data_IF_310360466903
#
_entry.id   IF_310360466903
#
_cell.length_a   1.000
_cell.length_b   1.000
_cell.length_c   1.000
_cell.angle_alpha   90.00
_cell.angle_beta   90.00
_cell.angle_gamma   90.00
#
_symmetry.space_group_name_H-M   'P 1'
#
loop_
_entity.id
_entity.type
_entity.pdbx_description
1 polymer ?
#
# COMPACT_ATOMS: atom_id res chain seq x y z
N UNK A 1 27.72 14.21 7.89
CA UNK A 1 27.15 13.32 6.68
C UNK A 1 26.34 13.08 6.13
N UNK A 2 25.37 13.22 4.78
CA UNK A 2 24.10 13.10 4.70
C UNK A 2 24.24 11.32 3.78
N UNK A 3 23.16 10.82 4.24
CA UNK A 3 23.24 9.46 3.31
C UNK A 3 22.04 9.81 2.71
N UNK A 4 22.33 9.84 1.04
CA UNK A 4 21.34 9.79 -0.23
C UNK A 4 21.06 11.69 0.19
N UNK A 5 21.76 12.34 -0.14
CA UNK A 5 21.92 14.07 0.62
C UNK A 5 20.21 14.40 0.37
N UNK A 6 19.74 15.40 1.03
CA UNK A 6 18.15 15.71 0.58
C UNK A 6 18.33 17.42 0.33
N UNK A 7 18.49 18.11 -0.49
CA UNK A 7 18.96 19.88 -0.60
C UNK A 7 17.64 20.19 0.31
N UNK A 8 18.19 21.18 1.67
CA UNK A 8 17.12 21.58 2.45
C UNK A 8 17.03 23.13 1.85
N UNK A 9 16.15 23.46 2.42
CA UNK A 9 14.95 24.81 2.04
C UNK A 9 16.41 25.53 2.90
N UNK A 10 16.27 26.91 3.10
CA UNK A 10 16.98 27.84 4.29
C UNK A 10 15.85 27.57 5.27
N UNK A 11 14.78 27.48 5.20
CA UNK A 11 13.80 26.97 6.31
C UNK A 11 13.82 25.75 7.04
N UNK A 12 14.64 24.90 6.29
CA UNK A 12 14.55 23.28 7.11
C UNK A 12 13.88 22.38 6.31
N UNK A 13 13.15 22.72 5.82
CA UNK A 13 12.56 21.78 4.97
C UNK A 13 13.27 20.89 3.86
N UNK A 14 13.26 20.02 3.44
CA UNK A 14 13.29 19.32 2.30
C UNK A 14 13.13 20.09 1.19
N UNK A 15 13.74 20.20 -0.06
CA UNK A 15 13.24 20.79 -1.36
C UNK A 15 12.95 19.39 -2.49
N UNK A 16 11.64 19.12 -3.04
CA UNK A 16 11.22 17.97 -3.60
C UNK A 16 11.83 18.43 -4.83
N UNK A 17 11.90 16.86 -5.89
CA UNK A 17 12.75 16.74 -7.24
C UNK A 17 11.27 17.10 -7.77
N UNK A 18 11.31 17.52 -9.26
CA UNK A 18 10.54 17.61 -10.13
C UNK A 18 9.47 16.72 -9.98
N UNK A 19 8.16 17.06 -9.73
CA UNK A 19 6.92 15.69 -9.57
C UNK A 19 7.31 14.70 -7.94
N UNK A 20 7.98 14.97 -7.43
CA UNK A 20 7.92 14.84 -5.98
C UNK A 20 6.68 15.07 -5.26
N UNK A 21 5.72 14.60 -4.81
CA UNK A 21 4.79 15.03 -4.02
C UNK A 21 4.79 13.85 -2.91
N UNK A 22 4.57 14.70 -1.47
CA UNK A 22 4.36 14.51 0.29
C UNK A 22 3.32 13.61 0.19
N UNK A 23 3.46 12.52 0.44
CA UNK A 23 2.04 11.43 0.66
C UNK A 23 1.79 11.28 2.39
N UNK A 24 2.90 11.43 3.18
CA UNK A 24 2.51 11.03 4.36
C UNK A 24 3.41 12.01 5.46
N UNK A 25 3.53 12.46 6.28
CA UNK A 25 4.63 13.35 7.17
C UNK A 25 4.07 12.58 8.45
N UNK A 26 5.55 12.06 9.02
CA UNK A 26 5.24 11.39 10.79
C UNK A 26 4.94 12.98 11.70
N UNK A 27 4.94 12.76 13.06
CA UNK A 27 4.96 13.67 13.82
C UNK A 27 6.06 13.68 14.47
N UNK A 28 6.40 14.81 15.36
CA UNK A 28 7.80 15.12 15.14
C UNK A 28 8.99 14.44 15.89
N UNK A 29 8.38 13.67 17.04
CA UNK A 29 9.01 12.88 17.86
C UNK A 29 9.77 11.67 16.99
N UNK A 30 9.89 11.11 15.77
CA UNK A 30 10.16 10.11 15.44
C UNK A 30 11.82 10.01 15.23
N UNK A 31 12.01 8.73 16.17
CA UNK A 31 13.54 8.41 15.86
C UNK A 31 14.16 7.46 15.01
N UNK A 32 15.35 7.72 14.47
CA UNK A 32 15.87 7.13 13.20
C UNK A 32 17.37 6.20 13.65
N UNK A 33 17.46 4.83 13.33
CA UNK A 33 18.49 4.37 13.39
C UNK A 33 18.65 3.25 12.15
N UNK A 34 19.95 3.83 11.93
CA UNK A 34 20.26 3.05 10.36
C UNK A 34 21.48 2.22 10.88
N UNK A 35 21.81 0.79 10.78
CA UNK A 35 22.79 -0.11 11.43
C UNK A 35 23.34 -1.22 10.38
N UNK A 36 24.11 -1.83 10.17
CA UNK A 36 25.26 -2.35 9.53
C UNK A 36 24.40 -4.24 10.58
N UNK A 37 23.92 -4.76 9.19
CA UNK A 37 22.97 -6.33 9.55
C UNK A 37 24.58 -7.10 10.22
N UNK A 38 25.32 -6.84 9.38
CA UNK A 38 26.49 -8.20 10.18
C UNK A 38 27.04 -7.83 11.47
N UNK A 39 27.26 -8.49 12.27
CA UNK A 39 27.88 -8.83 13.20
C UNK A 39 29.36 -9.84 12.87
N UNK A 40 29.88 -9.79 11.67
CA UNK A 40 30.92 -10.78 11.17
C UNK A 40 31.93 -10.03 12.04
N UNK A 41 32.67 -11.21 13.05
CA UNK A 41 34.08 -10.97 13.33
C UNK A 41 34.80 -10.31 12.43
N UNK A 42 35.27 -8.64 12.89
CA UNK A 42 36.13 -8.23 11.90
C UNK A 42 35.85 -7.32 11.03
N UNK A 43 34.43 -7.26 10.52
CA UNK A 43 34.04 -5.41 10.26
C UNK A 43 33.76 -4.68 11.37
N UNK A 44 34.30 -3.17 10.63
CA UNK A 44 33.25 -2.49 11.97
C UNK A 44 32.10 -2.08 11.83
N UNK A 45 31.28 -1.73 12.86
CA UNK A 45 30.13 -2.00 12.52
C UNK A 45 29.58 -0.21 12.70
N UNK A 46 28.51 -0.16 11.29
CA UNK A 46 28.01 1.23 10.82
C UNK A 46 26.79 1.85 11.59
N UNK A 47 26.90 2.39 12.08
CA UNK A 47 25.38 2.51 13.19
C UNK A 47 25.53 4.40 12.99
N UNK A 48 24.17 4.73 12.70
CA UNK A 48 24.03 6.17 12.39
C UNK A 48 22.48 6.14 13.20
N UNK A 49 22.47 7.21 14.34
CA UNK A 49 20.78 7.35 15.04
C UNK A 49 20.58 8.84 15.06
N UNK A 50 19.30 9.23 15.65
CA UNK A 50 18.49 10.55 15.93
C UNK A 50 17.28 9.86 16.40
N UNK A 51 17.62 10.73 17.64
CA UNK A 51 16.43 10.40 18.42
C UNK A 51 15.39 10.89 18.43
N UNK A 52 15.62 12.23 17.70
CA UNK A 52 13.94 12.97 16.98
C UNK A 52 13.91 13.45 15.53
N UNK A 53 12.56 13.95 15.37
CA UNK A 53 12.67 13.97 13.26
C UNK A 53 11.44 13.95 12.74
N UNK A 54 11.60 14.01 11.50
CA UNK A 54 10.47 13.87 10.90
C UNK A 54 10.54 13.18 9.77
N UNK A 55 9.76 11.88 9.04
CA UNK A 55 9.74 10.96 8.41
C UNK A 55 9.11 11.80 7.07
N UNK A 56 9.54 12.17 6.11
CA UNK A 56 8.35 12.24 4.86
C UNK A 56 8.19 11.15 4.30
N UNK A 57 7.52 10.39 3.61
CA UNK A 57 7.21 9.45 2.77
C UNK A 57 6.31 10.24 1.00
N UNK A 58 7.33 10.37 0.30
CA UNK A 58 7.21 10.41 -1.12
C UNK A 58 6.76 9.81 -1.69
N UNK A 59 5.92 10.29 -3.13
CA UNK A 59 5.82 9.41 -4.15
C UNK A 59 7.18 8.69 -5.18
N UNK A 60 8.42 8.91 -4.61
CA UNK A 60 9.63 8.45 -4.76
C UNK A 60 10.40 7.55 -3.86
N UNK A 61 10.28 8.72 -2.70
CA UNK A 61 11.19 8.13 -1.65
C UNK A 61 11.11 8.13 -0.48
N UNK A 62 11.31 7.74 1.09
CA UNK A 62 11.40 8.24 2.44
C UNK A 62 12.44 9.12 2.86
N UNK A 63 12.09 9.88 3.20
CA UNK A 63 13.36 11.25 3.67
C UNK A 63 13.28 11.22 5.04
N UNK A 64 14.13 10.96 6.02
CA UNK A 64 14.24 11.41 7.35
C UNK A 64 15.01 12.86 7.43
N UNK A 65 14.23 13.87 8.31
CA UNK A 65 14.97 15.20 8.58
C UNK A 65 15.01 15.00 10.07
N UNK A 66 16.36 15.32 10.53
CA UNK A 66 16.96 14.67 12.08
C UNK A 66 15.70 16.44 13.01
N UNK A 67 15.57 16.31 13.73
CA UNK A 67 15.33 17.74 14.50
C UNK A 67 16.11 18.37 14.85
N UNK A 68 17.65 17.90 15.21
CA UNK A 68 18.64 18.70 15.81
C UNK A 68 19.85 17.85 14.58
N UNK A 69 20.19 18.35 13.37
CA UNK A 69 20.75 18.24 12.45
C UNK A 69 22.39 18.38 12.83
N UNK A 70 23.07 17.25 13.01
CA UNK A 70 24.87 17.46 13.36
C UNK A 70 25.17 17.06 12.08
N UNK A 71 26.86 17.66 12.21
CA UNK A 71 27.68 17.20 10.85
C UNK A 71 28.16 16.02 10.67
N UNK A 72 27.74 15.13 11.28
CA UNK A 72 27.65 13.51 11.92
C UNK A 72 26.42 13.36 10.72
N UNK A 73 25.47 13.65 11.13
CA UNK A 73 23.48 13.09 10.00
C UNK A 73 23.18 14.43 10.13
N UNK A 74 22.85 14.66 8.70
CA UNK A 74 22.00 16.16 8.56
C UNK A 74 20.93 14.99 8.08
N UNK A 75 20.66 14.65 7.48
CA UNK A 75 19.27 13.87 6.27
C UNK A 75 19.98 12.44 5.95
N UNK A 76 18.86 11.58 5.93
CA UNK A 76 18.62 10.35 5.21
C UNK A 76 17.47 10.26 4.20
N UNK A 77 17.96 9.84 2.92
CA UNK A 77 16.93 9.52 2.12
C UNK A 77 17.27 8.11 1.52
N UNK A 78 15.95 7.42 1.13
CA UNK A 78 15.89 6.12 0.42
C UNK A 78 15.05 6.11 -0.69
N UNK A 79 15.45 5.52 -1.98
CA UNK A 79 14.47 5.09 -2.67
C UNK A 79 13.17 3.75 -1.99
N UNK A 80 12.06 4.35 -2.41
CA UNK A 80 10.63 3.51 -1.87
C UNK A 80 11.37 1.66 -2.09
N UNK A 81 11.95 1.53 -3.84
CA UNK A 81 11.90 0.19 -4.32
C UNK A 81 13.27 -0.29 -3.42
N UNK A 82 14.09 0.22 -2.66
CA UNK A 82 15.26 -0.29 -1.72
C UNK A 82 15.01 -0.29 -0.31
N UNK A 83 13.76 -0.55 -0.54
CA UNK A 83 13.56 -0.65 1.22
C UNK A 83 12.43 -2.12 1.32
N UNK A 84 13.52 -2.76 1.68
CA UNK A 84 12.72 -4.51 1.73
C UNK A 84 12.27 -4.74 3.12
N UNK A 85 11.32 -6.02 3.28
CA UNK A 85 10.96 -6.70 4.46
C UNK A 85 10.43 -5.58 5.52
N UNK A 86 9.69 -4.76 5.25
CA UNK A 86 9.04 -4.06 6.21
C UNK A 86 8.11 -4.14 6.97
N UNK A 87 8.06 -4.20 8.22
CA UNK A 87 7.30 -3.94 9.14
C UNK A 87 6.80 -3.11 10.27
N UNK A 88 5.57 -3.45 11.16
CA UNK A 88 5.69 -2.91 12.19
C UNK A 88 5.58 -4.09 13.69
N UNK A 89 6.63 -3.64 14.47
CA UNK A 89 6.47 -3.95 15.60
C UNK A 89 6.07 -3.44 16.73
N UNK A 90 4.94 -3.66 17.85
CA UNK A 90 4.00 -3.08 19.01
C UNK A 90 4.70 -3.84 20.06
N UNK A 91 5.56 -3.05 20.42
CA UNK A 91 6.25 -3.72 22.26
C UNK A 91 5.23 -3.54 23.03
N UNK A 92 4.90 -4.70 23.73
CA UNK A 92 4.36 -4.27 25.31
C UNK A 92 4.35 -3.36 25.83
N UNK A 93 5.28 -2.69 25.67
CA UNK A 93 5.14 -1.20 26.47
C UNK A 93 6.76 -0.55 25.82
N UNK A 94 6.13 0.94 25.37
CA UNK A 94 6.82 1.85 24.63
C UNK A 94 6.03 1.58 23.80
N UNK A 95 7.12 2.73 22.13
CA UNK A 95 6.76 3.07 21.06
C UNK A 95 6.74 2.08 19.49
N UNK A 96 5.73 2.09 18.92
CA UNK A 96 5.78 1.07 18.04
C UNK A 96 7.22 2.13 16.62
N UNK A 97 7.74 0.97 16.55
CA UNK A 97 8.73 0.88 15.61
C UNK A 97 8.49 0.03 14.41
N UNK A 98 8.34 0.75 13.29
CA UNK A 98 8.79 0.28 11.79
C UNK A 98 10.30 0.16 11.82
N UNK A 99 10.24 -1.41 10.52
CA UNK A 99 11.47 -2.01 9.84
C UNK A 99 11.53 -2.00 9.07
N UNK A 100 12.57 -1.71 7.82
CA UNK A 100 13.13 -2.21 7.13
C UNK A 100 14.52 -2.56 6.47
N UNK A 101 14.87 -3.43 5.36
CA UNK A 101 16.01 -3.37 5.00
C UNK A 101 16.48 -2.54 4.11
N UNK A 102 17.55 -1.87 4.19
CA UNK A 102 17.92 -0.91 3.35
C UNK A 102 19.05 -1.49 2.18
N UNK A 103 18.82 -1.72 0.74
CA UNK A 103 19.33 -1.37 -0.13
C UNK A 103 20.48 -0.40 -0.36
N UNK A 104 21.59 0.01 -0.16
CA UNK A 104 22.17 1.26 -0.59
C UNK A 104 22.34 1.12 -2.18
N UNK A 105 22.56 2.67 -2.24
CA UNK A 105 22.90 3.40 -3.63
C UNK A 105 24.23 3.65 -3.96
N UNK A 106 24.64 3.33 -5.12
CA UNK A 106 26.18 3.46 -5.29
C UNK A 106 26.55 5.18 -5.05
N UNK A 107 27.14 5.50 -4.33
CA UNK A 107 27.31 6.86 -4.04
C UNK A 107 26.79 7.36 -2.83
N UNK A 108 26.09 6.95 -2.12
CA UNK A 108 24.85 7.20 -1.26
C UNK A 108 25.11 7.50 0.25
N UNK A 109 26.90 7.55 0.46
CA UNK A 109 27.61 7.86 1.53
C UNK A 109 27.32 6.91 2.77
N UNK A 110 27.02 5.51 2.13
CA UNK A 110 26.92 4.36 2.73
C UNK A 110 28.07 3.29 2.27
N UNK A 111 29.06 2.99 2.90
CA UNK A 111 30.38 2.32 2.42
C UNK A 111 29.76 1.18 1.82
N UNK A 112 30.40 0.79 0.40
CA UNK A 112 30.08 -0.23 -0.53
C UNK A 112 30.16 -1.52 0.26
N UNK A 113 31.42 -2.17 1.61
CA UNK A 113 31.16 -2.81 2.56
C UNK A 113 29.91 -3.27 3.04
N UNK A 114 29.17 -2.29 3.08
CA UNK A 114 27.89 -2.60 3.63
C UNK A 114 26.93 -3.49 2.59
N UNK A 115 26.29 -4.39 2.38
CA UNK A 115 25.61 -4.57 1.26
C UNK A 115 23.73 -4.37 1.16
N UNK A 116 23.81 -4.38 2.83
CA UNK A 116 22.54 -4.33 3.20
C UNK A 116 22.51 -3.58 4.79
N UNK A 117 21.41 -3.06 5.28
CA UNK A 117 21.27 -2.35 6.39
C UNK A 117 19.92 -2.25 7.05
N UNK A 118 20.16 -2.51 8.53
CA UNK A 118 18.46 -2.28 9.08
C UNK A 118 18.34 -1.09 9.37
N UNK A 119 17.44 -0.34 8.74
CA UNK A 119 16.64 0.56 9.43
C UNK A 119 15.80 0.50 10.24
N UNK A 120 15.08 1.22 11.72
CA UNK A 120 14.55 1.57 12.26
C UNK A 120 14.21 2.72 12.53
N UNK A 121 12.41 2.68 12.42
CA UNK A 121 11.67 4.12 12.63
C UNK A 121 11.16 4.00 13.75
N UNK A 122 11.07 4.80 14.58
CA UNK A 122 10.94 4.70 16.30
C UNK A 122 9.40 5.59 16.55
N UNK A 123 8.12 5.50 16.65
CA UNK A 123 7.26 6.80 16.21
C UNK A 123 6.69 6.94 18.10
N UNK A 124 6.99 7.97 18.48
CA UNK A 124 6.95 8.27 19.87
C UNK A 124 5.84 8.73 20.10
N UNK A 125 5.22 9.81 19.13
CA UNK A 125 3.72 9.98 19.27
C UNK A 125 2.85 9.10 18.16
N UNK A 126 2.96 7.77 18.00
CA UNK A 126 1.74 6.78 17.06
C UNK A 126 2.12 7.35 15.51
N UNK A 127 1.14 6.79 14.93
CA UNK A 127 1.30 6.79 13.55
C UNK A 127 2.05 5.96 12.56
N UNK A 128 2.57 5.20 13.10
CA UNK A 128 3.30 3.67 12.84
C UNK A 128 2.76 3.05 11.87
N UNK A 129 1.11 2.25 12.08
CA UNK A 129 0.67 2.18 11.40
C UNK A 129 0.27 2.37 9.94
N UNK A 130 -0.40 3.50 9.91
CA UNK A 130 -0.82 4.89 9.14
C UNK A 130 0.41 4.44 8.16
N UNK A 131 1.94 4.77 8.62
CA UNK A 131 2.67 4.76 8.30
C UNK A 131 2.91 3.80 6.98
N UNK A 132 2.89 2.31 8.12
CA UNK A 132 3.24 1.16 7.13
C UNK A 132 2.69 1.03 5.77
N UNK A 133 1.12 1.12 6.38
CA UNK A 133 -0.20 0.98 5.12
C UNK A 133 0.28 2.06 4.40
N UNK A 134 0.28 3.23 4.52
CA UNK A 134 0.59 4.17 3.14
C UNK A 134 1.90 4.14 1.99
N UNK A 135 2.76 3.18 3.23
CA UNK A 135 4.30 3.00 2.29
C UNK A 135 4.06 1.62 1.78
N UNK A 136 3.28 0.51 2.56
CA UNK A 136 3.30 -0.71 2.01
C UNK A 136 2.56 -0.22 0.04
N UNK A 137 1.86 0.27 0.49
CA UNK A 137 0.24 0.64 -0.99
C UNK A 137 1.16 1.40 -1.85
N UNK A 138 1.90 2.34 -1.92
CA UNK A 138 3.23 3.17 -2.36
C UNK A 138 3.98 2.57 -3.29
N UNK A 139 4.47 1.43 -2.45
CA UNK A 139 5.43 0.62 -2.98
C UNK A 139 4.90 -0.67 -3.71
N UNK A 140 3.97 -1.03 -3.96
CA UNK A 140 2.72 -2.06 -4.84
C UNK A 140 2.68 -1.25 -6.23
N UNK A 141 2.49 -0.16 -5.52
CA UNK A 141 2.11 0.64 -7.04
C UNK A 141 3.46 1.41 -7.88
N UNK A 142 4.40 1.69 -7.01
CA UNK A 142 5.61 1.32 -7.60
C UNK A 142 6.57 0.34 -8.32
N UNK A 143 6.14 -0.99 -7.82
CA UNK A 143 6.58 -2.42 -8.64
C UNK A 143 5.57 -2.43 -9.67
N UNK A 144 4.31 -2.16 -9.16
CA UNK A 144 3.55 -2.31 -10.63
C UNK A 144 3.98 -1.69 -12.03
N UNK A 145 3.97 0.02 -11.64
CA UNK A 145 4.17 1.10 -12.71
C UNK A 145 5.65 0.18 -13.19
N UNK A 146 6.56 -0.23 -12.60
CA UNK A 146 7.86 -0.43 -12.96
C UNK A 146 7.58 -1.39 -14.20
N UNK A 147 7.23 -2.64 -13.70
CA UNK A 147 6.92 -3.72 -14.10
C UNK A 147 6.18 -3.61 -15.72
N UNK A 148 4.78 -2.51 -15.49
CA UNK A 148 4.42 -2.06 -16.85
C UNK A 148 5.09 -1.61 -17.92
N UNK A 149 6.20 -0.15 -16.99
CA UNK A 149 7.31 0.12 -17.95
C UNK A 149 7.86 -0.82 -18.91
N UNK A 150 8.37 -1.87 -17.98
CA UNK A 150 8.97 -3.19 -18.62
C UNK A 150 8.84 -3.55 -19.51
N UNK A 151 7.77 -4.33 -19.36
CA UNK A 151 6.76 -4.76 -20.54
C UNK A 151 6.08 -4.31 -21.65
N UNK A 152 6.00 -3.12 -21.46
CA UNK A 152 5.49 -1.52 -22.75
C UNK A 152 6.62 -1.22 -23.42
N UNK A 153 7.89 -1.89 -22.75
CA UNK A 153 9.24 -1.30 -23.76
C UNK A 153 9.93 -0.23 -23.38
N UNK A 154 9.08 0.74 -22.50
CA UNK A 154 9.91 1.95 -22.44
C UNK A 154 10.97 1.84 -21.41
N UNK A 155 11.51 1.09 -20.57
CA UNK A 155 12.62 0.69 -20.55
C UNK A 155 14.15 -0.22 -20.97
N UNK A 156 15.00 0.55 -22.18
CA UNK A 156 15.46 0.10 -22.50
C UNK A 156 16.84 0.16 -21.79
N UNK A 157 16.87 -0.81 -20.85
CA UNK A 157 17.89 -1.04 -20.22
C UNK A 157 17.59 -2.08 -19.03
N UNK A 158 18.54 -2.88 -19.00
CA UNK A 158 18.85 -4.56 -18.43
C UNK A 158 18.98 -4.41 -17.10
N UNK A 159 18.77 -3.02 -16.24
CA UNK A 159 18.58 -2.54 -14.91
C UNK A 159 20.21 -2.23 -14.30
N UNK A 160 21.40 -2.70 -15.11
CA UNK A 160 22.48 -2.94 -15.15
C UNK A 160 23.39 -1.67 -15.45
N UNK A 161 22.16 -0.29 -15.50
CA UNK A 161 23.08 0.56 -16.07
C UNK A 161 24.30 1.48 -14.88
N UNK A 162 25.93 0.97 -14.91
CA UNK A 162 26.94 1.41 -14.73
C UNK A 162 26.96 2.57 -15.36
N UNK A 163 26.72 3.60 -15.18
CA UNK A 163 27.25 5.07 -15.87
C UNK A 163 25.85 6.17 -15.66
N UNK A 164 26.75 7.53 -14.88
CA UNK A 164 25.88 9.20 -14.92
C UNK A 164 25.24 9.80 -13.87
N UNK A 165 25.04 9.31 -12.66
CA UNK A 165 25.38 9.87 -11.21
C UNK A 165 24.00 11.02 -11.47
N UNK A 166 22.77 10.52 -11.89
CA UNK A 166 21.61 11.34 -11.50
C UNK A 166 20.45 10.49 -11.43
N UNK A 167 20.79 9.61 -10.05
CA UNK A 167 19.61 9.84 -8.68
C UNK A 167 18.22 9.65 -8.90
N UNK A 168 17.97 8.31 -10.23
CA UNK A 168 17.10 7.33 -10.00
C UNK A 168 17.34 6.43 -10.49
N UNK A 169 17.19 5.06 -9.61
CA UNK A 169 17.81 4.00 -10.37
C UNK A 169 16.59 3.16 -10.86
N UNK A 170 15.95 2.31 -10.60
CA UNK A 170 15.10 1.18 -10.86
C UNK A 170 13.72 1.67 -11.59
N UNK A 171 13.59 3.50 -11.16
CA UNK A 171 12.57 4.53 -11.83
C UNK A 171 13.02 5.12 -12.38
N UNK A 172 14.05 5.36 -13.32
CA UNK A 172 14.38 5.92 -14.30
C UNK A 172 13.83 5.59 -15.61
N UNK A 173 12.63 6.06 -16.12
CA UNK A 173 12.35 5.72 -16.86
C UNK A 173 10.59 5.60 -16.47
N UNK A 174 9.90 5.84 -15.65
CA UNK A 174 8.38 5.48 -14.93
C UNK A 174 8.12 6.85 -14.63
N UNK A 175 6.78 7.13 -15.39
CA UNK A 175 5.96 8.42 -15.20
C UNK A 175 5.10 8.19 -14.23
N UNK A 176 5.62 8.44 -12.87
CA UNK A 176 5.65 8.50 -11.54
C UNK A 176 3.66 9.55 -11.66
N UNK A 177 3.84 10.89 -12.61
CA UNK A 177 2.66 11.37 -12.53
C UNK A 177 1.16 11.17 -13.22
N UNK A 178 1.37 9.39 -14.07
CA UNK A 178 0.38 9.06 -14.38
C UNK A 178 -0.18 7.84 -13.17
N UNK A 179 1.14 7.59 -12.39
CA UNK A 179 0.56 6.97 -11.31
C UNK A 179 -0.31 7.07 -10.41
N UNK A 180 -1.90 7.03 -10.49
CA UNK A 180 -3.08 7.29 -9.59
C UNK A 180 -2.47 6.87 -8.12
N UNK A 181 -2.45 7.63 -7.14
CA UNK A 181 -1.94 7.60 -5.84
C UNK A 181 -2.69 7.37 -4.97
N UNK A 182 -4.44 7.67 -5.52
CA UNK A 182 -5.49 8.01 -4.70
C UNK A 182 -6.46 6.65 -5.11
N UNK A 183 -7.26 6.41 -3.51
CA UNK A 183 -8.39 5.15 -3.69
C UNK A 183 -9.00 5.46 -5.04
N UNK A 184 -9.53 4.56 -5.65
CA UNK A 184 -10.42 4.46 -6.81
C UNK A 184 -11.46 5.15 -5.42
N UNK A 185 -12.20 5.74 -5.83
CA UNK A 185 -13.37 6.16 -5.30
C UNK A 185 -14.16 4.48 -5.04
N UNK A 186 -15.08 4.48 -4.07
CA UNK A 186 -15.93 3.70 -3.97
C UNK A 186 -17.29 4.10 -4.65
N UNK A 187 -17.69 2.64 -5.16
CA UNK A 187 -18.37 2.70 -6.39
C UNK A 187 -19.73 3.02 -5.89
N UNK A 188 -20.37 4.48 -5.86
CA UNK A 188 -21.80 5.19 -5.60
C UNK A 188 -22.49 4.39 -6.53
N UNK A 189 -23.45 3.43 -6.19
CA UNK A 189 -24.39 2.94 -6.96
C UNK A 189 -25.32 4.24 -7.50
N UNK A 190 -25.47 4.45 -8.22
CA UNK A 190 -26.57 5.54 -8.90
C UNK A 190 -27.76 5.19 -7.93
N UNK A 191 -28.10 6.18 -7.05
CA UNK A 191 -29.26 6.57 -6.58
C UNK A 191 -30.45 6.53 -7.47
N UNK A 192 -31.18 5.33 -7.46
CA UNK A 192 -32.77 5.16 -8.60
C UNK A 192 -32.72 6.02 -8.28
N UNK A 193 -32.79 7.58 -9.12
CA UNK A 193 -33.65 8.69 -9.18
C UNK A 193 -35.58 8.89 -8.49
N UNK A 194 -35.20 9.87 -7.51
CA UNK A 194 -36.19 10.55 -7.24
C UNK A 194 -37.09 10.89 -7.99
N UNK A 195 -38.40 9.82 -7.44
CA UNK A 195 -39.28 9.85 -8.27
C UNK A 195 -40.51 11.28 -7.41
N UNK A 196 -41.05 12.25 -8.35
CA UNK A 196 -42.05 13.27 -7.10
C UNK A 196 -43.14 12.78 -7.14
N UNK A 197 -43.70 12.11 -5.75
CA UNK A 197 -45.03 11.66 -5.67
C UNK A 197 -45.83 12.65 -4.34
N UNK A 198 -46.85 13.15 -4.63
CA UNK A 198 -47.19 14.18 -3.73
C UNK A 198 -47.71 13.69 -2.74
N UNK A 199 -47.71 14.10 -1.40
CA UNK A 199 -48.18 13.31 -0.06
C UNK A 199 -49.98 12.67 0.38
N UNK A 200 -49.95 11.82 0.46
CA UNK A 200 -51.47 11.72 1.42
C UNK A 200 -51.08 10.65 2.55
N UNK A 201 -51.28 10.63 3.72
CA UNK A 201 -51.30 9.40 4.85
C UNK A 201 -53.27 9.38 5.04
N UNK A 202 -53.72 7.74 5.11
CA UNK A 202 -55.07 7.55 6.04
C UNK A 202 -55.01 6.31 6.31
N UNK A 203 -55.51 5.80 6.90
CA UNK A 203 -54.97 4.94 8.46
C UNK A 203 -55.51 3.10 8.34
N UNK A 204 -54.79 2.71 9.55
CA UNK A 204 -54.98 1.53 9.82
C UNK A 204 -56.39 1.07 10.55
N UNK A 205 -56.98 -0.51 10.28
CA UNK A 205 -58.50 -0.79 10.96
C UNK A 205 -58.08 -1.17 12.18
N UNK A 206 -58.24 -1.01 13.36
CA UNK A 206 -58.62 -1.67 14.76
C UNK A 206 -59.24 -3.23 15.05
N UNK A 207 -59.00 -3.45 15.67
CA UNK A 207 -59.46 -5.49 15.99
C UNK A 207 -60.75 -5.64 17.20
N UNK A 208 -61.01 -7.14 16.63
CA UNK A 208 -62.67 -7.20 17.40
C UNK A 208 -62.60 -8.59 17.77
N UNK A 209 -62.82 -9.00 19.09
CA UNK A 209 -63.34 -10.04 19.89
C UNK A 209 -64.12 -11.10 19.45
N UNK A 210 -64.26 -12.45 19.38
CA UNK A 210 -64.27 -13.37 21.27
C UNK A 210 -64.55 -14.41 20.87
N UNK A 211 -64.03 -15.28 21.24
CA UNK A 211 -64.57 -16.89 22.24
C UNK A 211 -63.50 -17.83 22.47
N UNK A 212 -63.61 -18.26 23.59
CA UNK A 212 -63.04 -19.59 23.77
C UNK A 212 -62.19 -20.14 24.62
N UNK A 213 -62.38 -19.78 25.96
CA UNK A 213 -62.35 -20.49 27.54
C UNK A 213 -61.24 -22.03 26.94
N UNK A 214 -60.49 -21.71 28.26
CA UNK A 214 -59.55 -23.15 28.03
C UNK A 214 -58.50 -23.00 29.76
N UNK A 215 -58.65 -23.03 30.87
CA UNK A 215 -57.61 -22.97 31.64
C UNK A 215 -56.36 -23.87 32.25
N UNK A 216 -55.15 -22.93 31.97
CA UNK A 216 -54.21 -23.49 33.20
C UNK A 216 -53.62 -24.36 34.01
N UNK A 217 -52.34 -24.84 34.13
CA UNK A 217 -51.34 -24.27 34.47
C UNK A 217 -50.06 -24.72 33.98
N UNK A 218 -49.03 -24.18 34.22
CA UNK A 218 -47.64 -24.02 34.82
C UNK A 218 -46.54 -25.65 34.54
N UNK A 219 -45.19 -25.40 33.50
CA UNK A 219 -43.96 -25.59 34.51
C UNK A 219 -43.26 -25.28 33.33
N UNK A 220 -42.38 -24.51 34.52
CA UNK A 220 -41.07 -24.87 34.14
C UNK A 220 -39.88 -23.77 33.18
N UNK A 221 -39.68 -22.60 33.35
CA UNK A 221 -38.06 -21.99 32.98
C UNK A 221 -37.14 -22.35 32.34
N UNK A 222 -36.62 -21.74 31.09
CA UNK A 222 -35.23 -21.29 31.36
C UNK A 222 -34.91 -20.55 30.03
N UNK A 223 -34.32 -19.23 29.95
CA UNK A 223 -34.14 -18.54 28.70
C UNK A 223 -33.13 -18.90 27.96
N UNK A 224 -33.29 -18.24 26.35
CA UNK A 224 -32.59 -18.32 25.28
C UNK A 224 -31.31 -17.87 25.42
N UNK A 225 -30.26 -18.38 24.19
CA UNK A 225 -29.18 -18.26 23.83
C UNK A 225 -29.58 -16.59 22.67
N UNK A 226 -29.06 -15.34 22.68
CA UNK A 226 -28.79 -14.25 21.87
C UNK A 226 -28.21 -15.17 20.78
N UNK A 227 -29.12 -14.42 19.30
CA UNK A 227 -28.57 -14.44 18.36
C UNK A 227 -27.87 -13.72 17.73
N UNK A 228 -26.61 -13.62 16.65
CA UNK A 228 -25.79 -12.95 15.81
C UNK A 228 -27.18 -12.32 14.79
N UNK A 229 -26.47 -11.25 14.11
CA UNK A 229 -27.33 -10.55 13.25
C UNK A 229 -26.41 -11.03 11.91
N UNK A 230 -27.66 -11.80 11.27
CA UNK A 230 -27.90 -12.29 10.08
C UNK A 230 -26.63 -11.60 8.53
N UNK A 231 -25.81 -12.74 8.15
CA UNK A 231 -24.79 -12.41 6.90
C UNK A 231 -26.39 -12.58 5.87
N UNK A 232 -26.15 -11.75 4.88
CA UNK A 232 -26.85 -11.38 3.46
C UNK A 232 -26.07 -12.25 3.23
N UNK A 233 -26.89 -13.16 2.55
CA UNK A 233 -26.54 -14.47 1.34
C UNK A 233 -26.38 -13.85 -0.23
N UNK A 234 -25.53 -13.30 -0.40
CA UNK A 234 -24.63 -13.13 -1.73
C UNK A 234 -25.48 -13.86 -2.25
N UNK A 235 -26.55 -13.84 -3.66
CA UNK A 235 -26.75 -14.49 -4.49
C UNK A 235 -26.10 -13.93 -5.94
N UNK A 236 -25.21 -14.65 -6.86
CA UNK A 236 -24.70 -14.38 -7.74
C UNK A 236 -25.64 -14.47 -9.13
N UNK A 237 -26.08 -13.78 -9.99
CA UNK A 237 -26.62 -14.11 -11.07
C UNK A 237 -26.63 -14.76 -11.53
N UNK A 238 -28.12 -15.47 -11.66
CA UNK A 238 -28.51 -16.66 -12.59
C UNK A 238 -28.15 -17.18 -13.80
N UNK A 239 -27.58 -15.71 -14.36
CA UNK A 239 -27.55 -15.76 -15.97
C UNK A 239 -26.82 -14.86 -16.35
N UNK A 240 -25.36 -15.33 -17.61
CA UNK A 240 -25.00 -15.06 -17.75
C UNK A 240 -24.88 -13.59 -18.47
N UNK A 241 -24.23 -12.74 -18.21
CA UNK A 241 -24.37 -11.25 -18.83
C UNK A 241 -24.90 -11.60 -20.58
N UNK A 242 -25.28 -11.01 -21.04
CA UNK A 242 -25.78 -10.72 -21.82
C UNK A 242 -24.61 -10.31 -23.27
N UNK A 243 -24.64 -10.99 -24.09
CA UNK A 243 -23.49 -11.06 -25.04
C UNK A 243 -22.07 -12.00 -24.77
N UNK A 244 -22.49 -12.59 -23.73
CA UNK A 244 -21.38 -13.99 -22.72
C UNK A 244 -21.29 -15.10 -23.77
N UNK A 245 -21.93 -15.39 -24.53
CA UNK A 245 -22.06 -16.79 -25.09
C UNK A 245 -21.56 -16.87 -26.51
N UNK A 246 -21.37 -15.15 -26.97
CA UNK A 246 -20.92 -14.44 -28.63
C UNK A 246 -19.50 -15.10 -27.79
N UNK A 247 -19.20 -14.53 -27.29
CA UNK A 247 -17.78 -13.75 -26.49
C UNK A 247 -16.93 -15.44 -26.63
N UNK A 248 -17.56 -16.50 -25.88
CA UNK A 248 -17.10 -17.46 -25.59
C UNK A 248 -17.30 -18.06 -27.15
N UNK A 249 -18.23 -18.10 -28.02
CA UNK A 249 -18.15 -19.19 -28.96
C UNK A 249 -17.07 -18.46 -30.45
N UNK A 250 -16.63 -17.10 -29.89
CA UNK A 250 -15.37 -16.84 -31.06
C UNK A 250 -14.06 -17.34 -30.30
N UNK A 251 -13.68 -17.58 -28.79
CA UNK A 251 -13.28 -18.14 -27.68
C UNK A 251 -12.35 -19.26 -28.77
N UNK A 252 -14.10 -20.14 -28.72
CA UNK A 252 -13.84 -21.56 -29.06
C UNK A 252 -13.43 -22.08 -30.46
N UNK A 253 -13.72 -20.88 -31.48
CA UNK A 253 -13.64 -21.20 -32.76
C UNK A 253 -12.28 -20.84 -33.33
N UNK A 254 -11.20 -19.99 -32.93
CA UNK A 254 -10.43 -19.20 -32.28
C UNK A 254 -8.62 -20.58 -32.03
N UNK A 255 -9.39 -21.22 -30.83
CA UNK A 255 -8.40 -22.01 -30.24
C UNK A 255 -8.39 -23.45 -31.28
N UNK A 256 -9.60 -23.82 -32.27
CA UNK A 256 -9.91 -25.12 -32.96
C UNK A 256 -8.82 -24.42 -34.13
N UNK A 257 -9.17 -23.39 -35.01
CA UNK A 257 -8.72 -23.27 -35.97
C UNK A 257 -7.04 -23.04 -35.82
N UNK A 258 -6.47 -22.48 -34.40
CA UNK A 258 -5.13 -22.14 -34.19
C UNK A 258 -4.71 -24.13 -33.73
N UNK A 259 -5.55 -24.80 -33.27
CA UNK A 259 -4.98 -26.54 -33.06
C UNK A 259 -4.73 -26.96 -34.65
N UNK A 260 -6.40 -26.67 -35.54
CA UNK A 260 -6.37 -27.21 -36.75
C UNK A 260 -4.88 -27.00 -37.07
N UNK A 261 -4.43 -25.90 -37.41
CA UNK A 261 -3.23 -25.03 -38.10
C UNK A 261 -1.58 -25.43 -37.63
N UNK A 262 -1.94 -25.89 -36.27
CA UNK A 262 -0.33 -26.72 -35.72
C UNK A 262 -0.52 -28.20 -35.60
N UNK A 263 -2.06 -28.55 -36.51
CA UNK A 263 -1.78 -29.99 -36.77
C UNK A 263 -1.23 -30.76 -38.29
N UNK A 264 -1.73 -29.47 -39.09
CA UNK A 264 -1.25 -29.40 -40.20
C UNK A 264 0.32 -28.96 -40.57
N UNK A 265 0.82 -28.27 -39.67
CA UNK A 265 2.12 -28.21 -39.61
C UNK A 265 3.26 -29.38 -38.93
N UNK A 266 2.57 -30.52 -38.28
CA UNK A 266 3.08 -31.42 -37.25
C UNK A 266 3.70 -32.76 -38.75
N UNK A 267 2.97 -32.73 -39.69
CA UNK A 267 2.85 -33.77 -40.65
C UNK A 267 3.43 -33.02 -42.45
N UNK A 268 4.66 -32.43 -42.21
CA UNK A 268 5.44 -31.95 -43.42
C UNK A 268 6.67 -32.16 -42.93
#
# INVERSE_FOLDING_TARGET
MSINWVMLAGTGSYTPLPGEKTLYTSPPRTALCLQSLNKFPGMEPYIIQSSSGWVHLTNRRLIYLPASPTPQFQSFAAPILNLHDTHVTTPWFGPNVWTATVQPVSGGGIPPQHAALELKITFKDGGAFDFHTNFERLKERLQQAVEVARESGHVTGDGSESGGGRGAGALAGVNLDTVHLEDLPAYEAPEQGLAPGPAEPLPSPLPSRDSGIGVSPESARKPTPQTSPREETFSPPAEPPPGYEEVQRESIVDELERRLRSAEEADG
#
